data_IF_224891392191
#
_entry.id   IF_224891392191
#
_cell.length_a   1.000
_cell.length_b   1.000
_cell.length_c   1.000
_cell.angle_alpha   90.00
_cell.angle_beta   90.00
_cell.angle_gamma   90.00
#
_symmetry.space_group_name_H-M   'P 1'
#
loop_
_entity.id
_entity.type
_entity.pdbx_description
1 polymer ?
#
# COMPACT_ATOMS: atom_id res chain seq x y z
N UNK A 1 31.10 11.39 7.80
CA UNK A 1 30.65 9.67 6.93
C UNK A 1 28.89 9.84 6.55
N UNK A 2 28.52 9.31 5.76
CA UNK A 2 27.64 9.32 5.06
C UNK A 2 26.51 8.41 5.83
N UNK A 3 24.99 9.12 6.30
CA UNK A 3 24.42 8.20 7.01
C UNK A 3 23.41 7.45 6.02
N UNK A 4 23.26 5.94 7.06
CA UNK A 4 22.34 5.14 6.04
C UNK A 4 21.27 5.47 6.25
N UNK A 5 20.32 5.85 5.09
CA UNK A 5 18.33 6.37 5.40
C UNK A 5 17.70 5.21 4.87
N UNK A 6 16.82 4.72 5.42
CA UNK A 6 15.87 4.07 4.81
C UNK A 6 14.36 3.65 5.34
N UNK A 7 13.24 3.04 4.82
CA UNK A 7 12.35 3.11 5.18
C UNK A 7 11.94 1.72 5.61
N UNK A 8 11.00 1.27 6.95
CA UNK A 8 10.51 0.26 7.19
C UNK A 8 9.16 0.60 7.78
N UNK A 9 8.37 -0.25 6.72
CA UNK A 9 6.78 -0.52 6.65
C UNK A 9 5.90 -2.04 6.68
N UNK A 10 5.09 -1.84 7.47
CA UNK A 10 4.63 -3.57 7.49
C UNK A 10 3.09 -3.41 7.30
N UNK A 11 2.45 -4.27 6.92
CA UNK A 11 0.72 -4.71 6.98
C UNK A 11 0.15 -3.52 6.15
N UNK A 12 0.85 -3.93 4.97
CA UNK A 12 -0.12 -3.15 3.69
C UNK A 12 -1.26 -3.59 3.51
N UNK A 13 -1.37 -5.16 3.16
CA UNK A 13 -2.61 -5.64 2.80
C UNK A 13 -2.97 -5.20 1.35
N UNK A 14 -2.27 -4.99 0.54
CA UNK A 14 -2.38 -4.55 -0.69
C UNK A 14 -3.42 -5.97 -1.54
N UNK A 15 -4.37 -5.75 -2.02
CA UNK A 15 -5.72 -6.30 -2.72
C UNK A 15 -6.65 -6.56 -1.70
N UNK A 16 -6.48 -5.98 -1.09
CA UNK A 16 -7.78 -5.83 0.36
C UNK A 16 -8.43 -4.52 -0.15
N UNK A 17 -9.36 -4.11 0.44
CA UNK A 17 -10.18 -3.35 0.77
C UNK A 17 -10.29 -2.59 2.32
N UNK A 18 -10.43 -1.95 2.72
CA UNK A 18 -10.56 -0.70 4.11
C UNK A 18 -12.27 -1.36 4.20
N UNK A 19 -12.77 -2.25 5.30
CA UNK A 19 -14.02 -2.20 5.28
C UNK A 19 -14.70 -1.57 6.65
N UNK A 20 -15.71 -0.58 6.36
CA UNK A 20 -16.00 0.13 7.81
C UNK A 20 -17.20 -0.15 7.84
N UNK A 21 -18.21 -1.44 8.44
CA UNK A 21 -19.11 -1.26 8.63
C UNK A 21 -19.52 -0.66 9.07
N UNK A 22 -21.13 -0.54 8.92
CA UNK A 22 -22.05 0.92 9.84
C UNK A 22 -21.56 2.22 9.57
N UNK A 23 -20.84 2.64 8.62
CA UNK A 23 -20.59 4.19 8.13
C UNK A 23 -22.10 4.38 7.14
N UNK A 24 -22.10 5.78 7.11
CA UNK A 24 -22.77 6.31 6.05
C UNK A 24 -21.89 7.27 5.30
N UNK A 25 -21.29 6.66 4.14
CA UNK A 25 -20.32 7.36 3.53
C UNK A 25 -20.64 7.68 2.01
N UNK A 26 -20.39 8.66 1.56
CA UNK A 26 -20.70 8.82 0.08
C UNK A 26 -19.46 7.77 -0.72
N UNK A 27 -20.38 7.59 -1.65
CA UNK A 27 -19.66 6.88 -3.18
C UNK A 27 -18.22 7.33 -3.08
N UNK A 28 -17.95 8.63 -3.66
CA UNK A 28 -16.65 9.12 -3.22
C UNK A 28 -15.42 9.08 -2.15
N UNK A 29 -16.33 8.49 -0.78
CA UNK A 29 -15.49 8.22 0.18
C UNK A 29 -15.34 6.78 0.13
N UNK A 30 -16.28 5.86 -0.24
CA UNK A 30 -16.79 4.40 -0.90
C UNK A 30 -14.88 4.09 -1.41
N UNK A 31 -14.72 4.88 -2.54
CA UNK A 31 -14.06 4.42 -3.99
C UNK A 31 -12.70 4.99 -3.13
N UNK A 32 -12.62 6.09 -2.50
CA UNK A 32 -11.07 6.34 -1.66
C UNK A 32 -10.82 5.06 -0.78
N UNK A 33 -11.62 4.64 0.00
CA UNK A 33 -11.35 3.45 0.85
C UNK A 33 -11.08 2.59 0.31
N UNK A 34 -11.63 1.93 -0.82
CA UNK A 34 -11.02 0.79 -2.25
C UNK A 34 -9.79 1.16 -2.71
N UNK A 35 -8.96 2.24 -2.61
CA UNK A 35 -7.46 2.88 -3.10
C UNK A 35 -6.96 3.32 -2.21
N UNK A 36 -7.22 2.74 -0.94
CA UNK A 36 -6.47 3.36 0.48
C UNK A 36 -5.28 2.78 0.31
N UNK A 37 -5.11 1.50 0.21
CA UNK A 37 -3.77 0.62 0.73
C UNK A 37 -2.80 0.97 -0.25
N UNK A 38 -3.23 1.06 -1.85
CA UNK A 38 -2.70 0.84 -2.91
C UNK A 38 -2.08 2.40 -3.28
N UNK A 39 -2.96 3.56 -2.69
CA UNK A 39 -2.64 4.89 -2.45
C UNK A 39 -1.41 4.92 -1.12
N UNK A 40 -1.04 4.20 -0.46
CA UNK A 40 -0.53 4.12 1.14
C UNK A 40 0.73 3.52 0.68
N UNK A 41 0.61 2.41 -0.08
CA UNK A 41 2.05 1.79 -1.08
C UNK A 41 2.50 2.73 -1.66
N UNK A 42 2.13 3.55 -3.05
CA UNK A 42 2.53 4.33 -4.01
C UNK A 42 3.15 5.69 -2.84
N UNK A 43 2.51 5.62 -1.38
CA UNK A 43 3.10 7.00 -0.79
C UNK A 43 4.18 7.10 -0.23
N UNK A 44 4.05 5.29 -0.13
CA UNK A 44 5.83 4.84 0.37
C UNK A 44 7.56 5.08 -0.49
N UNK A 45 6.96 4.53 -1.63
CA UNK A 45 7.45 4.25 -2.69
C UNK A 45 8.02 5.93 -3.17
N UNK A 46 7.29 6.75 -3.48
CA UNK A 46 7.45 8.29 -3.72
C UNK A 46 8.09 9.16 -2.84
N UNK A 47 7.95 8.54 -1.12
CA UNK A 47 8.68 9.52 0.27
C UNK A 47 9.85 8.26 -0.57
N UNK A 48 10.64 7.07 -0.73
CA UNK A 48 11.62 6.42 -0.79
C UNK A 48 12.71 7.30 -1.37
N UNK A 49 11.33 7.72 -3.06
CA UNK A 49 12.20 8.72 -3.96
C UNK A 49 12.54 9.57 -3.74
N UNK A 50 11.43 10.56 -3.33
CA UNK A 50 12.02 11.67 -2.87
C UNK A 50 13.01 11.94 -2.15
N UNK A 51 12.76 11.24 -0.88
CA UNK A 51 13.91 11.27 0.35
C UNK A 51 15.62 10.76 0.01
N UNK A 52 16.09 9.98 -0.78
CA UNK A 52 16.97 8.79 -1.60
C UNK A 52 17.15 8.40 -0.86
N UNK A 53 16.31 7.45 -0.30
CA UNK A 53 16.75 6.57 0.72
C UNK A 53 17.73 4.91 -0.09
N UNK A 54 18.49 4.72 0.99
CA UNK A 54 19.21 3.30 0.48
C UNK A 54 18.51 2.12 -0.02
N UNK A 55 17.15 1.88 0.91
CA UNK A 55 16.39 0.87 1.19
C UNK A 55 15.08 0.86 1.65
N UNK A 56 14.41 0.05 1.34
CA UNK A 56 13.39 -0.44 2.29
C UNK A 56 12.81 -1.41 2.60
N UNK A 57 12.28 -1.27 4.14
CA UNK A 57 12.08 -2.79 4.59
C UNK A 57 11.01 -2.91 4.55
N UNK A 58 9.96 -4.01 3.75
CA UNK A 58 8.67 -4.18 4.17
C UNK A 58 8.51 -5.75 5.46
N UNK A 59 8.10 -5.43 6.24
CA UNK A 59 8.19 -6.49 7.11
C UNK A 59 7.23 -7.48 7.21
N UNK A 60 6.09 -7.68 6.58
CA UNK A 60 4.93 -8.26 6.85
C UNK A 60 3.66 -8.27 6.03
N UNK A 61 2.91 -8.96 5.83
CA UNK A 61 1.91 -8.35 5.18
C UNK A 61 1.25 -7.44 3.75
N UNK A 62 2.57 -7.59 2.87
CA UNK A 62 2.56 -6.83 2.14
C UNK A 62 1.03 -6.72 0.82
N UNK A 63 0.29 -8.43 0.96
CA UNK A 63 -0.62 -8.68 0.09
C UNK A 63 -1.65 -9.07 0.83
N UNK A 64 -2.83 -9.03 0.62
CA UNK A 64 -4.26 -10.36 1.64
C UNK A 64 -3.54 -11.42 -0.13
N UNK A 65 -3.88 -12.68 1.20
CA UNK A 65 -3.91 -13.79 0.22
C UNK A 65 -5.29 -14.31 -0.31
N UNK A 66 -6.43 -13.75 0.62
CA UNK A 66 -7.57 -13.71 -0.11
C UNK A 66 -8.06 -13.51 -1.58
N UNK A 67 -7.80 -12.44 -2.02
CA UNK A 67 -7.33 -12.05 -3.40
C UNK A 67 -6.74 -12.33 -4.09
N UNK A 68 -6.16 -13.43 -3.87
CA UNK A 68 -5.34 -14.33 -5.51
C UNK A 68 -6.42 -14.60 -6.55
N UNK A 69 -7.40 -13.95 -7.21
CA UNK A 69 -8.01 -13.72 -8.44
C UNK A 69 -7.31 -12.96 -9.39
N UNK A 70 -5.68 -13.70 -9.77
CA UNK A 70 -5.47 -13.63 -11.04
C UNK A 70 -5.58 -12.48 -12.18
N UNK A 71 -5.01 -11.17 -11.40
CA UNK A 71 -4.96 -10.00 -12.19
C UNK A 71 -3.40 -9.50 -11.97
N UNK A 72 -2.48 -10.24 -10.99
CA UNK A 72 -1.28 -9.57 -10.82
C UNK A 72 -0.47 -10.06 -11.89
N UNK A 73 -0.91 -11.05 -12.82
CA UNK A 73 0.14 -11.39 -14.01
C UNK A 73 -0.17 -10.87 -15.48
N UNK A 74 -0.97 -9.45 -15.21
CA UNK A 74 -1.01 -8.99 -17.00
C UNK A 74 -0.04 -7.63 -16.92
N UNK A 75 0.92 -8.11 -17.24
CA UNK A 75 2.00 -7.23 -17.95
C UNK A 75 1.69 -7.34 -19.78
N UNK A 76 0.49 -6.21 -19.87
CA UNK A 76 0.64 -6.11 -21.31
C UNK A 76 0.93 -4.33 -21.47
#
# INVERSE_FOLDING_TARGET
>A
MAALKFIHAADIHLGSTIQLPQLDISKQQEKLLEKANFNAFAYIIETAISQEVDFIILAGDVYDQQQRSIKANQSN
#
